data_IF_996766212699
#
_entry.id   IF_996766212699
#
_cell.length_a   1.000
_cell.length_b   1.000
_cell.length_c   1.000
_cell.angle_alpha   90.00
_cell.angle_beta   90.00
_cell.angle_gamma   90.00
#
_symmetry.space_group_name_H-M   'P 1'
#
loop_
_entity.id
_entity.type
_entity.pdbx_description
1 polymer ?
#
# COMPACT_ATOMS: atom_id res chain seq x y z
N UNK A 1 -9.40 2.23 0.92
CA UNK A 1 -8.81 2.75 -0.92
C UNK A 1 -8.20 1.17 -0.92
N UNK A 2 -8.99 0.47 -2.36
CA UNK A 2 -7.90 -0.38 -3.10
C UNK A 2 -6.89 0.48 -3.65
N UNK A 3 -5.37 -0.18 -3.40
CA UNK A 3 -4.64 0.64 -4.30
C UNK A 3 -3.34 -0.22 -4.92
N UNK A 4 -2.61 -0.15 -5.86
CA UNK A 4 -1.35 0.07 -6.36
C UNK A 4 -0.19 0.55 -6.18
N UNK A 5 1.11 0.57 -5.74
CA UNK A 5 1.97 1.12 -5.58
C UNK A 5 2.50 1.30 -6.88
N UNK A 6 2.52 1.12 -7.90
CA UNK A 6 2.85 0.60 -9.46
C UNK A 6 1.97 2.17 -10.12
N UNK A 7 0.51 1.59 -9.89
CA UNK A 7 -0.66 2.34 -10.76
C UNK A 7 0.26 3.93 -10.88
N UNK A 8 -0.09 4.53 -11.47
CA UNK A 8 0.32 5.92 -12.03
C UNK A 8 -1.08 7.04 -11.76
N UNK A 9 -2.20 6.38 -11.64
CA UNK A 9 -3.64 6.90 -10.95
C UNK A 9 -3.60 6.91 -9.18
N UNK A 10 -3.20 5.71 -8.82
CA UNK A 10 -3.21 5.38 -7.09
C UNK A 10 -2.12 6.64 -7.08
N UNK A 11 -0.54 6.64 -7.57
CA UNK A 11 0.28 7.69 -7.11
C UNK A 11 -0.39 8.98 -7.39
N UNK A 12 -0.96 9.68 -8.09
CA UNK A 12 -1.44 11.24 -8.06
C UNK A 12 -2.92 11.00 -7.50
N UNK A 13 -3.85 9.77 -7.05
CA UNK A 13 -5.02 10.15 -6.01
C UNK A 13 -4.40 10.21 -4.44
N UNK A 14 -3.15 9.42 -4.44
CA UNK A 14 -2.64 9.31 -2.90
C UNK A 14 -3.09 10.41 -2.22
N UNK A 15 -2.76 11.83 -2.56
CA UNK A 15 -2.85 13.21 -1.43
C UNK A 15 -4.11 13.36 -1.29
N UNK A 16 -5.59 12.70 -2.09
CA UNK A 16 -6.74 13.19 -1.83
C UNK A 16 -7.07 12.81 -0.40
N UNK A 17 -6.97 11.34 -0.33
CA UNK A 17 -7.79 10.72 1.00
C UNK A 17 -6.78 11.56 2.01
N UNK A 18 -5.45 12.03 1.90
CA UNK A 18 -5.19 12.07 2.77
C UNK A 18 -5.25 13.72 3.46
N UNK A 19 -5.79 14.64 2.52
CA UNK A 19 -6.37 15.63 2.32
C UNK A 19 -7.74 15.60 3.07
N UNK A 20 -8.71 14.59 2.77
CA UNK A 20 -9.68 14.44 3.56
C UNK A 20 -9.59 14.38 4.81
N UNK A 21 -8.86 12.95 5.22
CA UNK A 21 -8.71 12.56 6.44
C UNK A 21 -7.95 13.55 7.36
N UNK A 22 -7.17 14.40 6.89
CA UNK A 22 -6.23 16.04 7.81
C UNK A 22 -7.73 17.09 8.00
N UNK A 23 -8.57 17.07 6.86
CA UNK A 23 -9.81 18.19 6.79
C UNK A 23 -10.89 17.19 8.01
N UNK A 24 -10.88 16.14 8.17
CA UNK A 24 -11.99 15.90 9.18
C UNK A 24 -11.79 16.03 10.26
N UNK A 25 -11.42 16.40 10.58
CA UNK A 25 -11.00 16.52 12.34
C UNK A 25 -11.24 14.86 13.11
N UNK A 26 -10.80 14.42 12.52
CA UNK A 26 -11.07 12.97 13.16
C UNK A 26 -11.94 12.13 13.06
N UNK A 27 -13.02 12.44 11.95
CA UNK A 27 -14.25 12.26 11.82
C UNK A 27 -14.29 10.81 10.89
N UNK A 28 -12.65 10.85 9.43
CA UNK A 28 -12.75 10.11 8.55
C UNK A 28 -11.71 9.70 9.40
N UNK A 29 -11.15 8.13 8.63
CA UNK A 29 -9.98 7.08 8.61
C UNK A 29 -9.90 6.90 7.06
N UNK A 30 -8.44 6.51 6.67
CA UNK A 30 -7.94 6.03 5.34
C UNK A 30 -7.26 4.98 5.67
N UNK A 31 -8.05 3.65 5.16
CA UNK A 31 -7.34 2.42 5.42
C UNK A 31 -7.00 2.12 3.58
N UNK A 32 -5.82 1.79 3.63
CA UNK A 32 -4.94 1.15 2.64
C UNK A 32 -5.51 -0.53 2.21
N UNK A 33 -5.60 -0.59 1.56
CA UNK A 33 -6.24 -2.06 0.86
C UNK A 33 -5.26 -2.22 0.25
N UNK A 34 -4.32 -3.55 -0.73
CA UNK A 34 -3.53 -3.74 -1.43
C UNK A 34 -4.17 -4.54 -2.80
N UNK A 35 -3.84 -3.97 -3.84
CA UNK A 35 -4.39 -4.52 -4.61
C UNK A 35 -3.60 -4.58 -5.99
N UNK A 36 -2.15 -4.83 -5.62
CA UNK A 36 -1.33 -4.95 -6.95
C UNK A 36 -1.77 -5.45 -8.31
N UNK A 37 -1.81 -4.85 -9.55
CA UNK A 37 -2.47 -5.28 -10.67
C UNK A 37 -1.25 -6.16 -11.53
N UNK A 38 -2.44 -7.33 -12.05
CA UNK A 38 -1.36 -8.22 -12.61
C UNK A 38 -0.73 -7.82 -13.51
N UNK A 39 -0.56 -6.85 -14.09
CA UNK A 39 0.09 -6.20 -15.69
C UNK A 39 1.20 -5.65 -14.82
N UNK A 40 1.34 -5.12 -13.40
CA UNK A 40 2.39 -4.04 -12.70
C UNK A 40 3.28 -5.30 -11.98
N UNK A 41 2.84 -6.66 -11.98
CA UNK A 41 3.68 -7.76 -11.04
C UNK A 41 5.55 -8.20 -12.02
N UNK A 42 6.10 -8.49 -11.41
CA UNK A 42 6.59 -8.68 -9.95
C UNK A 42 6.56 -7.60 -9.10
N UNK A 43 6.58 -6.16 -9.25
CA UNK A 43 7.17 -4.74 -9.14
C UNK A 43 5.93 -4.62 -7.59
N UNK A 44 4.88 -4.50 -8.20
CA UNK A 44 3.71 -4.51 -7.32
C UNK A 44 3.01 -5.20 -6.42
N UNK A 45 3.28 -6.19 -6.26
CA UNK A 45 3.44 -7.23 -5.30
C UNK A 45 4.33 -7.49 -4.44
N UNK A 46 5.59 -7.80 -4.96
CA UNK A 46 7.03 -6.93 -3.69
C UNK A 46 6.71 -6.19 -2.99
N UNK A 47 6.64 -4.83 -3.46
CA UNK A 47 6.23 -3.60 -3.10
C UNK A 47 5.08 -3.36 -1.63
N UNK A 48 4.24 -4.45 -2.14
CA UNK A 48 2.64 -4.45 -1.36
C UNK A 48 3.49 -5.49 0.26
N UNK A 49 3.60 -6.78 -0.10
CA UNK A 49 4.71 -7.68 0.67
C UNK A 49 5.44 -6.62 1.35
N UNK A 50 6.27 -5.28 0.67
CA UNK A 50 7.29 -4.78 1.41
C UNK A 50 6.99 -3.95 2.30
N UNK A 51 6.01 -3.13 2.55
CA UNK A 51 4.95 -2.07 3.12
C UNK A 51 4.62 -2.74 4.29
N UNK A 52 4.08 -4.14 4.24
CA UNK A 52 3.83 -4.94 5.51
C UNK A 52 4.84 -5.12 6.32
N UNK A 53 6.18 -5.45 5.65
CA UNK A 53 7.12 -5.90 6.68
C UNK A 53 7.51 -4.36 7.47
N UNK A 54 7.44 -3.13 6.41
CA UNK A 54 7.83 -2.42 7.14
C UNK A 54 6.78 -1.75 8.05
N UNK A 55 5.36 -1.74 8.05
CA UNK A 55 4.50 -1.69 8.99
C UNK A 55 4.70 -2.29 10.03
N UNK A 56 5.16 -3.64 10.24
CA UNK A 56 5.78 -4.69 11.24
C UNK A 56 6.79 -3.64 12.26
N UNK A 57 7.77 -3.63 11.64
CA UNK A 57 8.99 -2.79 12.50
C UNK A 57 8.47 -1.52 12.79
N UNK A 58 7.80 -0.31 11.84
CA UNK A 58 7.42 0.63 12.08
C UNK A 58 6.19 1.35 12.26
N UNK A 59 5.17 0.37 12.04
CA UNK A 59 4.29 0.75 12.39
C UNK A 59 3.17 1.64 11.68
N UNK A 60 2.42 2.16 11.75
CA UNK A 60 1.28 2.81 11.27
C UNK A 60 1.99 4.21 10.38
N UNK A 61 2.61 4.74 11.20
CA UNK A 61 3.65 5.96 10.60
C UNK A 61 4.49 5.20 9.84
N UNK A 62 5.34 3.86 9.74
CA UNK A 62 6.38 3.96 8.87
C UNK A 62 5.83 3.35 7.47
N UNK A 63 4.48 2.69 7.45
CA UNK A 63 3.75 1.68 6.38
C UNK A 63 3.60 3.56 5.96
N UNK A 64 3.03 4.38 6.15
CA UNK A 64 2.89 6.11 5.06
C UNK A 64 3.28 6.38 4.39
N UNK A 65 4.79 6.70 5.67
CA UNK A 65 6.23 7.05 4.63
C UNK A 65 6.28 6.12 3.93
N UNK A 66 6.41 4.56 3.59
CA UNK A 66 7.44 4.10 2.87
C UNK A 66 6.53 3.91 1.61
N UNK A 67 5.17 4.11 1.79
CA UNK A 67 4.09 4.09 0.30
C UNK A 67 4.46 5.45 0.23
N UNK A 68 4.71 6.67 0.95
CA UNK A 68 4.90 8.01 -0.05
C UNK A 68 6.30 7.64 -0.91
N UNK A 69 7.17 7.57 -0.25
CA UNK A 69 8.47 7.17 -0.64
C UNK A 69 8.32 6.20 -2.09
N UNK A 70 7.91 5.36 -1.83
CA UNK A 70 7.85 4.14 -3.26
C UNK A 70 6.92 5.06 -4.25
N UNK A 71 5.74 5.63 -4.12
CA UNK A 71 5.46 6.38 -5.17
C UNK A 71 6.06 7.85 -5.38
N UNK A 72 6.89 8.15 -4.77
CA UNK A 72 8.21 9.50 -5.02
C UNK A 72 8.93 8.53 -6.26
N UNK A 73 9.82 7.36 -5.68
CA UNK A 73 10.64 6.73 -5.94
C UNK A 73 10.08 5.89 -7.34
N UNK A 74 9.62 5.39 -7.27
CA UNK A 74 8.65 4.09 -8.65
C UNK A 74 9.01 4.80 -9.97
N UNK A 75 9.29 4.11 -11.33
CA UNK A 75 9.12 3.97 -12.22
C UNK A 75 8.15 3.90 -12.73
N UNK A 76 7.05 3.25 -12.14
CA UNK A 76 5.52 2.87 -12.33
C UNK A 76 5.64 1.38 -13.18
N UNK A 77 4.05 1.39 -13.46
CA UNK A 77 3.66 0.03 -14.76
C UNK A 77 3.98 -0.95 -14.22
N UNK A 78 4.92 -1.13 -13.37
CA UNK A 78 5.74 -2.69 -13.14
C UNK A 78 7.36 -2.23 -12.96
N UNK A 79 7.69 -1.21 -13.09
CA UNK A 79 9.03 -0.58 -13.61
C UNK A 79 9.64 -0.88 -11.74
N UNK A 80 8.79 -0.78 -10.90
CA UNK A 80 9.34 -1.07 -9.61
C UNK A 80 10.24 0.45 -9.00
N UNK A 81 10.91 0.57 -8.33
CA UNK A 81 11.98 1.29 -7.81
C UNK A 81 13.07 0.96 -7.89
N UNK A 82 14.16 1.42 -7.91
CA UNK A 82 15.37 0.83 -8.23
C UNK A 82 16.28 0.26 -7.45
N UNK A 83 16.37 0.83 -6.50
CA UNK A 83 17.04 0.85 -4.79
C UNK A 83 15.56 0.04 -3.94
N UNK A 84 14.82 -0.98 -3.39
CA UNK A 84 14.11 -0.82 -2.71
C UNK A 84 14.84 -0.90 -1.12
N UNK A 85 16.12 -1.58 -0.85
CA UNK A 85 16.97 -1.28 0.24
C UNK A 85 17.24 -0.10 0.85
N UNK A 86 17.29 0.69 -0.21
CA UNK A 86 17.50 2.81 0.06
C UNK A 86 16.22 3.08 0.70
N UNK A 87 14.97 2.53 -0.41
CA UNK A 87 13.93 3.52 0.80
C UNK A 87 13.69 2.49 2.08
N UNK A 88 13.93 1.59 2.28
CA UNK A 88 13.15 0.72 3.20
C UNK A 88 14.28 1.11 4.74
N UNK A 89 16.11 1.59 4.42
CA UNK A 89 16.82 2.01 5.07
C UNK A 89 16.13 3.86 5.71
N UNK A 90 15.50 4.73 4.39
CA UNK A 90 15.49 5.90 4.51
C UNK A 90 14.32 5.85 5.30
N UNK A 91 13.21 5.17 5.51
CA UNK A 91 12.39 5.04 6.36
C UNK A 91 12.72 4.70 8.28
N UNK A 92 13.75 4.51 7.71
CA UNK A 92 14.92 3.88 9.55
C UNK A 92 14.53 2.81 10.05
N UNK A 93 14.16 1.36 8.80
CA UNK A 93 13.98 0.11 9.17
C UNK A 93 14.90 -1.00 9.02
N UNK A 94 14.75 -1.51 10.36
CA UNK A 94 16.19 -2.72 9.88
C UNK A 94 16.33 -3.26 8.80
N UNK A 95 17.12 -3.39 8.15
CA UNK A 95 17.46 -4.13 6.62
C UNK A 95 17.06 -5.40 6.71
N UNK A 96 18.18 -5.98 7.50
CA UNK A 96 18.16 -7.57 7.58
C UNK A 96 16.66 -8.33 8.01
N UNK A 97 16.30 -7.79 9.09
CA UNK A 97 14.79 -7.73 9.41
C UNK A 97 13.87 -7.71 8.82
N UNK A 98 13.51 -6.67 7.30
CA UNK A 98 13.08 -6.89 6.21
C UNK A 98 13.55 -8.12 5.43
N UNK A 99 14.71 -8.24 4.93
CA UNK A 99 15.18 -8.74 4.36
C UNK A 99 14.08 -10.36 4.77
N UNK A 100 14.36 -10.55 5.69
CA UNK A 100 13.89 -11.94 6.54
C UNK A 100 12.29 -12.43 6.29
N UNK A 101 11.77 -10.76 6.75
CA UNK A 101 10.36 -10.94 6.49
C UNK A 101 10.03 -10.90 5.17
N UNK A 102 10.84 -10.21 4.58
CA UNK A 102 10.06 -10.49 2.97
C UNK A 102 10.17 -11.75 2.05
N UNK A 103 11.27 -12.35 2.86
CA UNK A 103 12.01 -13.27 2.02
C UNK A 103 11.23 -15.02 2.90
N UNK A 104 10.62 -14.77 3.54
CA UNK A 104 9.64 -15.60 4.29
C UNK A 104 8.03 -15.86 3.59
N UNK A 105 7.79 -14.67 2.93
CA UNK A 105 6.70 -14.67 2.77
C UNK A 105 5.56 -14.94 3.39
N UNK A 106 5.67 -13.63 4.58
CA UNK A 106 4.96 -14.06 5.58
C UNK A 106 3.63 -12.92 6.00
N UNK A 107 3.71 -12.31 4.62
CA UNK A 107 2.53 -11.18 4.35
C UNK A 107 1.69 -11.72 3.19
N UNK A 108 1.91 -12.74 2.60
CA UNK A 108 1.34 -13.41 1.49
C UNK A 108 -0.02 -13.32 1.52
N UNK A 109 -0.41 -14.26 2.61
CA UNK A 109 -2.11 -14.52 2.75
C UNK A 109 -2.70 -13.42 2.83
N UNK A 110 -1.95 -12.09 3.93
CA UNK A 110 -2.67 -10.75 3.77
C UNK A 110 -2.76 -9.66 2.21
N UNK A 111 -2.10 -9.90 1.77
CA UNK A 111 -1.99 -9.25 0.44
C UNK A 111 -2.88 -9.94 -0.36
N UNK A 112 -3.14 -11.20 -0.75
CA UNK A 112 -3.97 -12.14 -1.30
C UNK A 112 -5.14 -12.31 -0.73
N UNK A 113 -5.54 -11.93 0.54
CA UNK A 113 -6.70 -11.76 1.38
C UNK A 113 -7.72 -10.48 0.82
N UNK A 114 -6.70 -9.22 0.69
CA UNK A 114 -6.58 -7.87 0.19
C UNK A 114 -7.38 -7.66 -1.23
N UNK A 115 -6.68 -8.15 -2.08
CA UNK A 115 -7.33 -8.62 -3.70
C UNK A 115 -8.24 -9.14 -3.92
N UNK A 116 -8.55 -10.39 -2.86
CA UNK A 116 -9.63 -11.84 -3.13
C UNK A 116 -10.91 -10.71 -2.44
N UNK A 117 -11.10 -9.82 -1.49
CA UNK A 117 -11.85 -9.01 -1.04
C UNK A 117 -12.14 -7.65 -2.01
N UNK A 118 -11.18 -6.99 -2.95
CA UNK A 118 -11.23 -6.00 -4.02
C UNK A 118 -12.09 -7.02 -5.04
N UNK A 119 -11.63 -8.29 -5.24
CA UNK A 119 -12.65 -8.63 -6.70
C UNK A 119 -14.11 -8.87 -5.99
N UNK A 120 -14.04 -9.53 -4.85
CA UNK A 120 -15.77 -10.00 -4.19
C UNK A 120 -16.58 -8.52 -4.09
N UNK A 121 -15.76 -6.92 -4.55
CA UNK A 121 -16.31 -5.63 -4.51
C UNK A 121 -16.59 -5.19 -6.10
N UNK A 122 -15.83 -6.29 -6.94
CA UNK A 122 -16.26 -5.92 -7.83
C UNK A 122 -15.56 -4.86 -8.63
N UNK A 123 -13.96 -5.17 -7.96
CA UNK A 123 -12.90 -3.79 -8.29
C UNK A 123 -12.35 -4.50 -9.61
N UNK A 124 -11.39 -4.00 -10.55
CA UNK A 124 -11.46 -4.29 -11.92
C UNK A 124 -9.73 -2.80 -11.95
N UNK A 125 -10.07 -2.62 -11.21
CA UNK A 125 -8.78 -1.23 -11.42
C UNK A 125 -8.56 -0.37 -10.46
N UNK A 126 -7.30 0.08 -9.96
CA UNK A 126 -6.87 1.18 -8.82
C UNK A 126 -6.37 2.61 -9.26
N UNK A 127 -6.86 3.38 -8.30
CA UNK A 127 -7.25 3.56 -6.97
C UNK A 127 -9.31 2.76 -7.02
N UNK A 128 -9.20 2.23 -6.13
CA UNK A 128 -11.02 2.08 -6.12
C UNK A 128 -11.17 2.22 -4.31
N UNK A 129 -11.91 3.59 -4.09
CA UNK A 129 -12.26 3.80 -3.04
C UNK A 129 -13.77 3.68 -2.60
N UNK A 130 -14.05 3.00 -1.35
CA UNK A 130 -15.00 2.87 -0.95
C UNK A 130 -15.51 3.63 0.54
N UNK A 131 -16.72 4.41 0.76
CA UNK A 131 -16.77 4.85 1.81
C UNK A 131 -17.55 4.14 2.85
N UNK A 132 -16.79 3.77 3.96
CA UNK A 132 -17.67 3.01 5.24
C UNK A 132 -18.13 3.74 6.20
N UNK A 133 -19.58 3.93 6.44
CA UNK A 133 -19.91 4.39 7.69
C UNK A 133 -19.45 3.47 9.29
N UNK A 134 -18.67 3.89 9.93
CA UNK A 134 -17.93 3.04 10.80
C UNK A 134 -19.03 2.23 12.04
N UNK A 135 -20.35 3.03 11.53
CA UNK A 135 -21.40 2.94 12.42
C UNK A 135 -22.47 1.86 12.43
N UNK A 136 -22.67 1.95 11.01
CA UNK A 136 -23.82 1.10 10.31
C UNK A 136 -23.23 -0.24 9.17
N UNK A 137 -21.96 0.02 9.13
CA UNK A 137 -21.15 -0.65 7.99
C UNK A 137 -21.66 -0.35 6.43
N UNK A 138 -22.53 0.07 6.44
CA UNK A 138 -22.73 0.78 4.90
C UNK A 138 -21.79 1.17 4.18
N UNK A 139 -21.63 0.80 2.96
CA UNK A 139 -20.86 1.58 1.94
C UNK A 139 -21.32 1.97 0.92
#
# INVERSE_FOLDING_TARGET
EFSDMECPFCKRFHDTPKQIVDASKGNVNWQWKHMPLDFHNPAAHKEALAAECIAEQKGNRGFWVFVNDIFHHTQGNGGGVADLASVVTGVGADLDAFRECLGSGKYEDKVEADIQKAKSYGVNGTPATFVVDNHTGKS
#
